data_IF_469872430577
#
_entry.id   IF_469872430577
#
_cell.length_a   1.000
_cell.length_b   1.000
_cell.length_c   1.000
_cell.angle_alpha   90.00
_cell.angle_beta   90.00
_cell.angle_gamma   90.00
#
_symmetry.space_group_name_H-M   'P 1'
#
loop_
_entity.id
_entity.type
_entity.pdbx_description
1 polymer ?
#
# COMPACT_ATOMS: atom_id res chain seq x y z
N UNK A 1 11.87 -1.88 -5.23
CA UNK A 1 13.23 -1.18 -4.67
C UNK A 1 13.51 -0.27 -6.12
N UNK A 2 12.84 0.57 -6.51
CA UNK A 2 12.54 1.81 -7.50
C UNK A 2 14.23 2.47 -7.84
N UNK A 3 14.84 2.66 -7.01
CA UNK A 3 16.18 3.01 -7.39
C UNK A 3 17.27 2.05 -7.97
N UNK A 4 16.96 0.74 -7.56
CA UNK A 4 17.35 -0.42 -8.11
C UNK A 4 17.44 -0.59 -9.45
N UNK A 5 16.24 0.13 -10.28
CA UNK A 5 16.10 0.01 -12.10
C UNK A 5 16.26 1.37 -12.25
N UNK A 6 16.05 2.58 -11.53
CA UNK A 6 15.94 3.68 -12.23
C UNK A 6 17.51 4.49 -11.79
N UNK A 7 18.53 4.82 -12.18
CA UNK A 7 19.74 5.46 -11.93
C UNK A 7 19.70 6.71 -11.82
N UNK A 8 20.57 7.91 -11.11
CA UNK A 8 20.45 8.79 -10.92
C UNK A 8 21.24 9.56 -12.65
N UNK A 9 20.57 10.32 -12.85
CA UNK A 9 21.05 11.14 -14.44
C UNK A 9 20.63 10.13 -15.90
N UNK A 10 20.36 8.78 -15.52
CA UNK A 10 20.01 8.16 -16.20
C UNK A 10 18.51 8.69 -17.25
N UNK A 11 17.71 8.12 -18.26
CA UNK A 11 16.91 8.49 -19.18
C UNK A 11 15.70 8.26 -18.21
N UNK A 12 15.38 7.20 -17.95
CA UNK A 12 14.44 7.01 -16.93
C UNK A 12 14.18 8.03 -15.63
N UNK A 13 15.90 8.50 -15.02
CA UNK A 13 15.22 9.17 -14.11
C UNK A 13 14.98 10.68 -14.69
N UNK A 14 15.99 11.41 -15.50
CA UNK A 14 14.98 12.69 -15.89
C UNK A 14 13.69 12.53 -16.32
N UNK A 15 12.90 11.98 -16.90
CA UNK A 15 11.38 11.44 -17.49
C UNK A 15 10.93 11.48 -15.83
N UNK A 16 11.27 10.81 -15.06
CA UNK A 16 10.67 10.38 -13.96
C UNK A 16 10.68 11.78 -13.06
N UNK A 17 12.01 12.50 -13.20
CA UNK A 17 11.57 13.78 -12.56
C UNK A 17 10.82 14.65 -13.28
N UNK A 18 10.56 15.02 -14.74
CA UNK A 18 10.11 16.12 -15.13
C UNK A 18 8.54 15.47 -15.12
N UNK A 19 8.06 14.16 -14.83
CA UNK A 19 7.22 13.78 -14.16
C UNK A 19 6.22 14.00 -13.30
N UNK A 20 7.34 14.10 -12.09
CA UNK A 20 7.11 14.24 -10.75
C UNK A 20 6.28 13.16 -9.95
N UNK A 21 4.96 12.47 -10.60
CA UNK A 21 4.25 11.88 -9.80
C UNK A 21 3.42 10.96 -11.27
N UNK A 22 2.76 10.21 -10.24
CA UNK A 22 1.74 9.15 -11.37
C UNK A 22 0.96 9.95 -11.40
N UNK A 23 0.06 10.62 -12.60
CA UNK A 23 -1.76 11.24 -12.35
C UNK A 23 -2.96 9.99 -12.32
N UNK A 24 -3.75 9.99 -11.62
CA UNK A 24 -4.63 9.09 -11.78
C UNK A 24 -6.52 10.29 -12.23
N UNK A 25 -6.48 9.60 -13.37
CA UNK A 25 -7.91 9.92 -13.87
C UNK A 25 -8.62 8.98 -13.62
N UNK A 26 -10.19 9.16 -13.79
CA UNK A 26 -11.14 8.27 -13.51
C UNK A 26 -11.27 6.89 -14.38
N UNK A 27 -10.65 7.39 -14.98
CA UNK A 27 -10.57 6.02 -16.05
C UNK A 27 -9.52 5.26 -16.60
N UNK A 28 -8.19 6.05 -16.03
CA UNK A 28 -6.56 6.00 -16.64
C UNK A 28 -6.03 6.20 -15.77
N UNK A 29 -4.41 5.79 -15.36
CA UNK A 29 -3.49 6.21 -15.33
C UNK A 29 -2.57 7.24 -16.09
N UNK A 30 -1.50 8.48 -15.94
CA UNK A 30 -0.77 8.32 -16.09
C UNK A 30 0.59 8.25 -15.91
N UNK A 31 1.02 7.07 -15.81
CA UNK A 31 2.08 7.22 -15.16
C UNK A 31 3.46 7.19 -14.93
N UNK A 32 4.76 7.79 -14.35
CA UNK A 32 5.24 8.47 -13.56
C UNK A 32 6.68 7.57 -14.31
N UNK A 33 6.70 6.30 -14.09
CA UNK A 33 7.41 4.95 -14.53
C UNK A 33 6.80 4.39 -15.50
N UNK A 34 7.59 3.99 -17.08
CA UNK A 34 6.68 2.68 -17.67
C UNK A 34 6.17 1.93 -16.96
N UNK A 35 5.13 1.15 -17.65
CA UNK A 35 4.16 0.36 -16.95
C UNK A 35 4.87 -1.14 -16.37
N UNK A 36 5.93 -1.70 -17.70
CA UNK A 36 6.84 -2.88 -17.48
C UNK A 36 7.27 -2.78 -15.95
N UNK A 37 7.97 -0.78 -15.60
CA UNK A 37 8.30 -0.52 -14.42
C UNK A 37 7.84 -0.59 -13.32
N UNK A 38 6.62 0.14 -13.20
CA UNK A 38 5.48 0.41 -12.04
C UNK A 38 4.95 -1.40 -12.15
N UNK A 39 4.30 -1.42 -12.55
CA UNK A 39 3.19 -2.66 -12.75
C UNK A 39 3.70 -4.11 -12.70
N UNK A 40 4.84 -4.55 -13.11
CA UNK A 40 5.70 -5.38 -12.94
C UNK A 40 7.06 -5.48 -12.15
N UNK A 41 8.10 -4.89 -12.36
CA UNK A 41 9.14 -5.18 -11.46
C UNK A 41 9.39 -4.53 -10.33
N UNK A 42 8.87 -3.52 -10.44
CA UNK A 42 8.82 -2.61 -9.33
C UNK A 42 7.49 -3.01 -7.99
N UNK A 43 6.50 -3.29 -8.42
CA UNK A 43 5.36 -4.07 -8.21
C UNK A 43 5.48 -5.08 -7.18
N UNK A 44 5.13 -5.50 -6.07
CA UNK A 44 5.20 -6.23 -5.18
C UNK A 44 4.24 -7.32 -5.29
N UNK A 45 3.68 -8.11 -6.45
CA UNK A 45 3.24 -9.18 -7.26
C UNK A 45 3.26 -10.09 -6.42
N UNK A 46 2.28 -11.10 -5.29
CA UNK A 46 2.77 -11.95 -4.74
C UNK A 46 2.97 -13.24 -5.54
N UNK A 47 3.84 -14.10 -4.53
CA UNK A 47 5.09 -15.31 -4.96
C UNK A 47 5.62 -15.07 -5.83
N UNK A 48 6.11 -13.78 -6.21
CA UNK A 48 7.45 -13.44 -6.84
C UNK A 48 8.12 -12.72 -6.08
N UNK A 49 9.81 -13.21 -6.00
CA UNK A 49 11.07 -12.53 -5.70
C UNK A 49 10.79 -11.24 -5.95
N UNK A 50 10.98 -9.84 -4.92
CA UNK A 50 11.38 -8.50 -6.02
C UNK A 50 12.14 -7.65 -4.69
N UNK A 51 12.69 -7.63 -5.56
CA UNK A 51 14.14 -6.50 -4.42
C UNK A 51 13.30 -4.93 -3.76
N UNK A 52 13.72 -5.43 -2.54
CA UNK A 52 12.52 -3.67 -1.82
C UNK A 52 13.63 -3.02 -0.92
N UNK A 53 13.29 -1.99 -0.66
CA UNK A 53 14.38 -1.01 0.38
C UNK A 53 13.20 -0.92 2.15
N UNK A 54 13.20 -2.12 3.06
CA UNK A 54 12.89 -2.50 3.99
C UNK A 54 13.23 -1.51 5.17
N UNK A 55 12.18 -1.00 5.81
CA UNK A 55 11.92 -0.85 7.27
C UNK A 55 11.56 -1.43 7.93
N UNK A 56 12.39 -2.13 8.75
CA UNK A 56 11.91 -2.91 9.82
C UNK A 56 12.11 -2.09 10.82
N UNK A 57 10.64 -1.83 12.34
CA UNK A 57 10.70 -0.74 13.20
C UNK A 57 10.30 -1.71 14.10
N UNK A 58 10.92 -1.93 15.34
CA UNK A 58 10.19 -2.47 16.70
C UNK A 58 9.34 -1.62 17.27
N UNK A 59 8.00 -1.91 18.04
CA UNK A 59 7.21 -1.08 19.18
C UNK A 59 7.08 -1.94 20.07
N UNK A 60 7.01 -1.55 21.38
CA UNK A 60 6.24 -1.93 22.31
C UNK A 60 4.55 -1.80 22.66
N UNK A 61 4.23 -2.66 23.09
CA UNK A 61 2.58 -2.79 23.46
C UNK A 61 1.75 -1.46 24.04
N UNK A 62 3.12 -0.33 23.93
CA UNK A 62 2.10 0.96 24.18
C UNK A 62 2.36 2.00 22.95
N UNK A 63 3.05 1.28 21.78
CA UNK A 63 3.42 2.02 20.54
C UNK A 63 4.21 2.83 20.56
N UNK A 64 5.73 2.97 21.26
CA UNK A 64 6.76 3.03 21.49
C UNK A 64 7.58 2.83 20.48
N UNK A 65 8.36 3.26 19.62
CA UNK A 65 9.23 2.84 18.74
C UNK A 65 10.43 2.50 19.69
N UNK A 66 11.09 1.04 19.66
CA UNK A 66 12.80 0.82 20.38
C UNK A 66 13.70 0.84 19.61
N UNK A 67 13.35 0.46 18.45
CA UNK A 67 14.45 0.59 17.34
C UNK A 67 13.74 0.35 15.73
N UNK A 68 15.04 1.21 15.48
CA UNK A 68 14.70 1.07 13.79
C UNK A 68 16.27 0.57 12.84
N UNK A 69 15.65 -0.16 11.90
CA UNK A 69 16.93 -0.64 10.63
C UNK A 69 16.13 -0.42 9.52
N UNK A 70 17.31 -0.21 8.03
CA UNK A 70 17.06 0.25 7.34
C UNK A 70 17.56 -1.12 6.56
N UNK A 71 17.29 -1.22 5.28
CA UNK A 71 18.22 -2.71 4.61
C UNK A 71 17.82 -2.73 3.48
N UNK A 72 18.32 -2.79 2.41
CA UNK A 72 18.03 -3.37 0.76
C UNK A 72 17.71 -5.23 1.14
N UNK A 73 16.59 -5.63 0.81
CA UNK A 73 15.91 -6.81 1.17
C UNK A 73 15.37 -7.55 -0.48
N UNK A 74 15.49 -8.90 -0.35
CA UNK A 74 14.32 -9.56 -1.57
C UNK A 74 13.66 -9.84 -0.60
N UNK A 75 12.26 -9.87 -0.98
CA UNK A 75 11.00 -9.95 -0.03
C UNK A 75 10.02 -10.96 -1.49
N UNK A 76 8.63 -12.01 -0.70
CA UNK A 76 7.92 -12.43 -1.36
C UNK A 76 6.95 -12.14 -0.75
N UNK A 77 5.89 -11.46 -1.46
CA UNK A 77 4.20 -11.67 -0.84
C UNK A 77 3.79 -12.32 -0.68
N UNK A 78 3.15 -13.09 0.08
CA UNK A 78 2.33 -14.00 0.18
C UNK A 78 1.39 -13.85 -0.14
N UNK A 79 0.40 -12.99 0.01
CA UNK A 79 -0.94 -13.13 -0.78
C UNK A 79 -0.78 -11.30 -1.06
N UNK A 80 -1.97 -11.33 -2.10
CA UNK A 80 -2.72 -9.77 -2.64
C UNK A 80 -4.24 -9.57 -2.21
N UNK A 81 -4.22 -9.01 -0.95
CA UNK A 81 -5.33 -8.50 -0.42
C UNK A 81 -6.07 -7.08 -0.75
N UNK A 82 -7.21 -7.03 -0.88
CA UNK A 82 -8.14 -5.69 -0.92
C UNK A 82 -8.35 -5.14 0.42
N UNK A 83 -8.53 -4.17 0.49
CA UNK A 83 -9.23 -3.57 1.93
C UNK A 83 -10.67 -4.06 2.87
N UNK A 84 -11.44 -4.23 1.47
CA UNK A 84 -12.53 -4.84 1.48
C UNK A 84 -12.37 -6.61 2.31
N UNK A 85 -11.48 -7.34 1.96
CA UNK A 85 -11.23 -8.69 2.39
C UNK A 85 -10.52 -8.53 3.97
N UNK A 86 -9.77 -7.21 3.74
CA UNK A 86 -9.36 -7.28 5.54
C UNK A 86 -9.91 -6.72 6.34
N UNK A 87 -11.04 -5.86 5.65
CA UNK A 87 -12.49 -5.51 6.50
C UNK A 87 -12.98 -6.41 7.16
N UNK A 88 -13.33 -7.64 6.18
CA UNK A 88 -14.53 -8.89 6.26
C UNK A 88 -13.88 -9.47 7.07
N UNK A 89 -12.34 -10.01 7.37
CA UNK A 89 -11.59 -10.50 8.07
C UNK A 89 -11.77 -10.16 9.35
N UNK A 90 -11.22 -8.66 9.48
CA UNK A 90 -10.82 -7.91 10.93
C UNK A 90 -12.47 -7.48 11.83
N UNK A 91 -13.00 -6.75 10.75
CA UNK A 91 -14.01 -5.92 11.53
C UNK A 91 -15.45 -7.11 11.62
N UNK A 92 -15.71 -7.80 10.12
CA UNK A 92 -17.46 -8.36 9.88
C UNK A 92 -17.05 -9.80 10.67
N UNK A 93 -15.76 -10.15 11.08
CA UNK A 93 -15.64 -11.12 11.42
C UNK A 93 -16.01 -12.40 10.58
N UNK A 94 -15.97 -12.43 9.38
CA UNK A 94 -15.90 -13.77 8.55
C UNK A 94 -14.85 -14.99 8.39
N UNK A 95 -15.63 -15.77 9.30
CA UNK A 95 -15.09 -17.13 9.50
C UNK A 95 -14.62 -17.87 8.38
N UNK A 96 -15.31 -17.32 7.45
CA UNK A 96 -14.47 -18.69 6.04
C UNK A 96 -13.46 -17.51 5.61
N UNK A 97 -13.53 -16.46 5.21
CA UNK A 97 -12.22 -15.82 4.90
C UNK A 97 -11.51 -15.71 5.65
N UNK A 98 -11.47 -15.70 7.29
CA UNK A 98 -10.37 -15.78 8.12
C UNK A 98 -9.71 -17.27 8.18
N UNK A 99 -10.67 -18.45 7.99
CA UNK A 99 -10.31 -19.82 7.15
C UNK A 99 -9.31 -19.90 6.14
N UNK A 100 -9.63 -19.36 5.01
CA UNK A 100 -8.85 -18.99 3.94
C UNK A 100 -7.08 -18.47 3.84
N UNK A 101 -7.35 -17.76 4.94
CA UNK A 101 -6.30 -16.61 5.25
C UNK A 101 -5.42 -16.55 6.88
N UNK A 102 -5.66 -18.00 7.22
CA UNK A 102 -5.14 -18.62 8.22
C UNK A 102 -3.58 -18.35 8.42
N UNK A 103 -2.68 -18.66 7.76
CA UNK A 103 -1.37 -18.63 7.52
C UNK A 103 -0.79 -16.76 7.68
N UNK A 104 -1.54 -16.05 7.66
CA UNK A 104 -0.79 -14.64 8.06
C UNK A 104 -2.58 -14.07 8.94
N UNK A 105 -3.12 -15.15 9.49
CA UNK A 105 -4.62 -14.19 10.20
C UNK A 105 -3.77 -13.49 11.57
N UNK A 106 -3.03 -14.55 12.29
CA UNK A 106 -2.49 -13.30 13.64
C UNK A 106 -1.84 -12.53 13.15
N UNK A 107 -1.06 -12.13 11.98
CA UNK A 107 -0.06 -11.17 11.51
C UNK A 107 -1.14 -9.54 11.14
N UNK A 108 -2.46 -9.92 10.54
CA UNK A 108 -3.06 -9.03 10.38
C UNK A 108 -4.08 -8.88 11.57
N UNK A 109 -4.45 -9.21 12.90
CA UNK A 109 -4.48 -8.93 14.29
C UNK A 109 -3.50 -8.30 14.82
N UNK A 110 -2.46 -8.41 14.76
CA UNK A 110 -1.46 -7.60 15.43
C UNK A 110 -1.12 -6.35 15.11
N UNK A 111 -1.26 -6.46 13.43
CA UNK A 111 -0.92 -4.88 12.59
C UNK A 111 -2.04 -4.39 12.99
N UNK A 112 -3.50 -4.27 13.01
CA UNK A 112 -4.92 -4.05 13.63
C UNK A 112 -4.38 -3.72 14.94
N UNK A 113 -3.87 -4.43 16.18
CA UNK A 113 -3.97 -4.12 17.28
C UNK A 113 -2.58 -2.29 17.28
N UNK A 114 -1.99 -2.95 16.58
CA UNK A 114 -0.90 -1.56 16.58
C UNK A 114 -1.17 -0.52 15.78
N UNK A 115 -1.70 -0.20 14.78
CA UNK A 115 -2.58 0.65 14.34
C UNK A 115 -3.42 1.66 15.05
N UNK A 116 -4.30 0.67 15.65
CA UNK A 116 -5.03 1.23 16.33
C UNK A 116 -4.24 2.12 18.10
N UNK A 117 -3.36 1.97 18.21
CA UNK A 117 -2.51 2.25 19.43
C UNK A 117 -1.59 3.70 18.74
N UNK A 118 -1.23 3.08 17.48
CA UNK A 118 -0.39 4.30 16.88
C UNK A 118 -1.64 6.15 16.43
N UNK A 119 -2.61 5.48 16.04
CA UNK A 119 -4.10 5.67 15.90
C UNK A 119 -4.32 7.18 17.11
N UNK A 120 -4.30 6.08 18.09
CA UNK A 120 -4.67 6.99 19.27
C UNK A 120 -3.67 7.92 20.03
N UNK A 121 -2.27 7.49 19.55
CA UNK A 121 -0.87 8.51 19.91
C UNK A 121 -0.91 9.58 18.57
N UNK A 122 -1.53 9.13 17.41
CA UNK A 122 -1.30 10.51 16.52
C UNK A 122 -2.69 11.38 16.97
N UNK A 123 -3.35 11.08 17.61
CA UNK A 123 -4.65 11.89 17.89
C UNK A 123 -4.36 12.73 19.05
N UNK A 124 -3.74 12.15 20.48
CA UNK A 124 -2.95 12.93 21.65
C UNK A 124 -1.72 13.70 21.07
N UNK A 125 -1.18 13.32 19.79
CA UNK A 125 -0.40 14.59 19.15
C UNK A 125 -0.62 15.64 18.30
N UNK A 126 -2.27 16.12 17.98
CA UNK A 126 -3.36 17.11 17.84
C UNK A 126 -3.69 17.08 16.41
N UNK A 127 -3.21 15.49 15.90
CA UNK A 127 -3.56 15.31 14.69
C UNK A 127 -5.35 15.35 14.78
N UNK A 128 -5.13 15.84 13.49
CA UNK A 128 -7.20 16.00 12.95
C UNK A 128 -7.30 15.30 11.84
N UNK A 129 -8.38 14.51 12.23
CA UNK A 129 -8.55 13.15 11.30
C UNK A 129 -9.71 14.07 10.07
N UNK A 130 -9.04 14.21 9.13
CA UNK A 130 -10.45 14.92 7.92
C UNK A 130 -11.14 13.75 7.36
N UNK A 131 -12.60 13.44 7.56
CA UNK A 131 -13.09 12.39 6.98
C UNK A 131 -13.76 13.12 5.76
N UNK A 132 -13.09 13.34 4.82
CA UNK A 132 -13.63 13.91 3.51
C UNK A 132 -14.49 13.24 2.66
N UNK A 133 -15.88 13.02 2.21
CA UNK A 133 -16.44 12.43 1.50
C UNK A 133 -15.47 12.04 -0.02
N UNK A 134 -15.12 11.71 -0.36
CA UNK A 134 -14.40 11.24 -1.54
C UNK A 134 -15.49 10.59 -2.96
N UNK A 135 -15.36 11.33 -3.81
CA UNK A 135 -16.34 11.12 -4.68
C UNK A 135 -15.74 10.08 -5.82
N UNK A 136 -16.56 8.79 -5.90
CA UNK A 136 -16.19 8.07 -6.49
C UNK A 136 -16.79 8.00 -8.22
N UNK A 137 -16.47 8.41 -9.13
CA UNK A 137 -16.59 8.61 -10.64
C UNK A 137 -17.06 7.11 -11.14
N UNK A 138 -18.18 6.82 -11.45
CA UNK A 138 -18.48 5.56 -12.37
C UNK A 138 -18.76 5.61 -13.57
N UNK A 139 -17.82 4.59 -14.43
CA UNK A 139 -17.29 5.07 -15.85
C UNK A 139 -17.74 3.68 -16.79
N UNK A 140 -18.75 4.11 -17.89
CA UNK A 140 -19.26 2.62 -18.72
C UNK A 140 -17.81 2.07 -19.26
N UNK A 141 -17.88 0.81 -20.23
CA UNK A 141 -16.69 0.91 -20.99
C UNK A 141 -17.14 1.57 -22.34
N UNK A 142 -17.90 2.66 -22.44
CA UNK A 142 -17.27 3.37 -23.42
C UNK A 142 -16.78 4.87 -23.15
N UNK A 143 -15.95 4.80 -22.01
CA UNK A 143 -15.64 6.02 -21.37
C UNK A 143 -16.72 6.96 -21.17
N UNK A 144 -17.67 6.86 -20.98
CA UNK A 144 -18.54 7.74 -20.47
C UNK A 144 -18.99 7.57 -19.00
N UNK A 145 -19.28 8.74 -18.34
CA UNK A 145 -19.66 9.34 -17.10
C UNK A 145 -21.30 8.54 -16.62
N UNK A 146 -20.95 7.32 -15.83
CA UNK A 146 -22.90 7.25 -15.75
C UNK A 146 -23.12 7.47 -14.41
N UNK A 147 -21.93 7.80 -13.39
CA UNK A 147 -22.52 8.02 -12.36
C UNK A 147 -21.74 8.69 -11.28
N UNK A 148 -21.70 9.46 -10.21
CA UNK A 148 -21.11 10.20 -9.41
C UNK A 148 -21.26 9.45 -7.76
N UNK A 149 -20.99 8.84 -7.11
CA UNK A 149 -21.34 8.03 -5.36
C UNK A 149 -20.29 8.65 -4.24
#
# INVERSE_FOLDING_TARGET
DVSYYVKPGSALDREAYERGTSVYFPNRVVPMLPERLSNNLCSLVPRVARPAFTAIIEFDRQGKRLTKKFAKSIIVSRHRLTYTIVKQILVDRDKMLAARYDDILTQLQEMAQLAAVLEKKRFERGSIGFSIPEAEVLINDENQITDVI
#
